data_IF_936407058554
#
_entry.id   IF_936407058554
#
_cell.length_a   1.000
_cell.length_b   1.000
_cell.length_c   1.000
_cell.angle_alpha   90.00
_cell.angle_beta   90.00
_cell.angle_gamma   90.00
#
_symmetry.space_group_name_H-M   'P 1'
#
loop_
_entity.id
_entity.type
_entity.pdbx_description
1 polymer ?
#
# COMPACT_ATOMS: atom_id res chain seq x y z
N UNK A 1 0.00 22.67 -21.08
CA UNK A 1 -1.91 22.02 -22.26
C UNK A 1 -2.52 21.80 -20.96
N UNK A 2 -2.19 21.94 -19.88
CA UNK A 2 -3.43 22.12 -18.75
C UNK A 2 -4.01 23.27 -18.18
N UNK A 3 -3.18 24.33 -18.24
CA UNK A 3 -3.53 25.98 -17.75
C UNK A 3 -3.97 26.32 -18.98
N UNK A 4 -3.89 25.50 -20.47
CA UNK A 4 -4.94 26.15 -21.19
C UNK A 4 -6.27 25.34 -21.61
N UNK A 5 -6.86 24.95 -20.29
CA UNK A 5 -8.32 24.16 -20.55
C UNK A 5 -8.85 23.12 -21.15
N UNK A 6 -7.70 22.34 -21.70
CA UNK A 6 -7.64 21.71 -22.70
C UNK A 6 -7.35 19.81 -21.73
N UNK A 7 -8.26 19.30 -22.42
CA UNK A 7 -8.84 17.59 -21.89
C UNK A 7 -7.85 16.49 -22.74
N UNK A 8 -6.82 15.93 -21.38
CA UNK A 8 -5.56 14.94 -21.66
C UNK A 8 -5.93 13.62 -21.88
N UNK A 9 -6.29 12.99 -22.43
CA UNK A 9 -6.46 10.94 -22.16
C UNK A 9 -4.84 10.86 -22.41
N UNK A 10 -4.72 9.99 -21.11
CA UNK A 10 -3.18 9.66 -20.76
C UNK A 10 -3.61 7.74 -20.27
N UNK A 11 -2.91 7.04 -21.63
CA UNK A 11 -3.27 5.42 -20.97
C UNK A 11 -1.31 5.09 -20.76
N UNK A 12 -1.23 4.68 -19.63
CA UNK A 12 -0.34 4.34 -19.27
C UNK A 12 -0.46 2.73 -18.01
N UNK A 13 0.77 1.96 -18.06
CA UNK A 13 0.94 1.56 -16.78
C UNK A 13 1.94 1.89 -15.94
N UNK A 14 2.57 3.00 -15.75
CA UNK A 14 3.46 3.28 -14.86
C UNK A 14 2.68 4.53 -14.01
N UNK A 15 2.47 3.73 -12.65
CA UNK A 15 1.61 4.08 -12.17
C UNK A 15 1.95 5.61 -11.08
N UNK A 16 3.49 5.84 -11.06
CA UNK A 16 4.04 7.09 -10.71
C UNK A 16 3.60 7.93 -11.75
N UNK A 17 3.67 7.92 -13.10
CA UNK A 17 2.81 8.72 -14.36
C UNK A 17 1.87 9.14 -13.78
N UNK A 18 0.79 8.17 -13.44
CA UNK A 18 -0.77 8.08 -13.16
C UNK A 18 -0.69 9.39 -12.42
N UNK A 19 -0.12 8.89 -11.12
CA UNK A 19 -0.19 9.69 -9.69
C UNK A 19 0.44 11.01 -9.77
N UNK A 20 1.32 11.22 -10.75
CA UNK A 20 2.08 12.78 -10.92
C UNK A 20 0.81 13.63 -11.86
N UNK A 21 0.38 13.19 -12.86
CA UNK A 21 -0.06 14.06 -14.07
C UNK A 21 -1.55 13.40 -13.98
N UNK A 22 -2.14 12.53 -13.61
CA UNK A 22 -3.75 12.90 -13.35
C UNK A 22 -4.23 13.02 -12.46
N UNK A 23 -5.45 13.97 -12.93
CA UNK A 23 -6.18 14.52 -12.00
C UNK A 23 -7.66 12.95 -11.58
N UNK A 24 -7.54 12.46 -12.95
CA UNK A 24 -8.86 11.15 -12.63
C UNK A 24 -8.31 10.22 -13.54
N UNK A 25 -8.69 9.14 -12.70
CA UNK A 25 -8.38 7.52 -13.40
C UNK A 25 -9.54 6.83 -13.38
N UNK A 26 -9.11 6.07 -14.46
CA UNK A 26 -10.00 4.98 -14.89
C UNK A 26 -9.54 3.84 -15.09
N UNK A 27 -9.85 2.51 -14.08
CA UNK A 27 -9.17 1.37 -14.23
C UNK A 27 -9.80 0.27 -15.04
N UNK A 28 -9.08 -0.24 -15.72
CA UNK A 28 -9.57 -1.50 -17.11
C UNK A 28 -9.08 -2.41 -16.57
N UNK A 29 -10.02 -3.56 -16.82
CA UNK A 29 -9.50 -4.99 -16.88
C UNK A 29 -9.74 -5.71 -18.05
N UNK A 30 -9.11 -6.38 -18.79
CA UNK A 30 -9.62 -7.39 -20.05
C UNK A 30 -11.02 -6.83 -20.66
N UNK A 31 -10.79 -5.07 -21.07
CA UNK A 31 -12.04 -4.68 -21.40
C UNK A 31 -12.99 -3.93 -20.77
N UNK A 32 -13.07 -4.35 -19.58
CA UNK A 32 -14.43 -4.01 -18.35
C UNK A 32 -13.27 -3.02 -18.01
N UNK A 33 -14.46 -1.96 -17.67
CA UNK A 33 -14.06 -1.07 -16.39
C UNK A 33 -14.28 -1.12 -15.28
N UNK A 34 -13.33 -1.39 -14.05
CA UNK A 34 -13.49 -2.02 -12.77
C UNK A 34 -13.66 -0.76 -12.13
N UNK A 35 -13.28 0.49 -12.11
CA UNK A 35 -13.26 1.50 -11.53
C UNK A 35 -13.12 2.90 -12.11
N UNK A 36 -13.55 3.77 -11.50
CA UNK A 36 -13.05 5.40 -11.64
C UNK A 36 -13.10 6.96 -10.58
N UNK A 37 -11.95 7.50 -10.44
CA UNK A 37 -12.27 7.43 -9.30
C UNK A 37 -10.20 8.63 -9.31
N UNK A 38 -9.91 8.95 -7.92
CA UNK A 38 -9.10 9.71 -8.18
C UNK A 38 -7.47 8.45 -8.24
N UNK A 39 -6.48 9.31 -8.50
CA UNK A 39 -5.27 8.50 -9.22
C UNK A 39 -4.75 7.22 -8.03
N UNK A 40 -4.87 7.71 -6.87
CA UNK A 40 -4.91 6.84 -5.84
C UNK A 40 -5.49 5.91 -5.64
N UNK A 41 -6.63 6.06 -5.30
CA UNK A 41 -7.96 5.12 -5.18
C UNK A 41 -7.88 3.94 -6.12
N UNK A 42 -7.74 4.41 -7.69
CA UNK A 42 -7.55 3.17 -8.70
C UNK A 42 -6.25 3.02 -9.03
N UNK A 43 -4.88 3.33 -8.27
CA UNK A 43 -3.65 2.82 -8.31
C UNK A 43 -3.72 1.59 -7.06
N UNK A 44 -4.32 2.04 -6.22
CA UNK A 44 -4.69 0.80 -4.83
C UNK A 44 -5.67 -0.35 -5.52
N UNK A 45 -6.63 -0.42 -6.05
CA UNK A 45 -7.07 -1.01 -6.57
C UNK A 45 -6.89 -1.69 -7.77
N UNK A 46 -6.11 -1.09 -8.59
CA UNK A 46 -5.12 -2.20 -9.80
C UNK A 46 -4.57 -2.88 -8.84
N UNK A 47 -3.54 -2.41 -7.50
CA UNK A 47 -3.00 -3.49 -7.00
C UNK A 47 -3.35 -4.82 -6.26
N UNK A 48 -4.72 -4.72 -6.11
CA UNK A 48 -5.78 -5.70 -5.22
C UNK A 48 -6.24 -6.57 -6.40
N UNK A 49 -6.20 -5.72 -7.87
CA UNK A 49 -6.71 -6.91 -9.18
C UNK A 49 -5.81 -7.58 -9.32
N UNK A 50 -4.23 -7.06 -9.40
CA UNK A 50 -3.13 -7.89 -9.70
C UNK A 50 -2.57 -9.52 -8.61
N UNK A 51 -3.76 -8.92 -7.64
CA UNK A 51 -3.35 -9.99 -6.43
C UNK A 51 -4.42 -11.07 -6.30
N UNK A 52 -5.55 -10.48 -7.34
CA UNK A 52 -6.94 -11.54 -7.38
C UNK A 52 -7.54 -11.20 -6.19
N UNK A 53 -7.15 -10.17 -5.71
CA UNK A 53 -8.17 -9.82 -4.38
C UNK A 53 -9.33 -8.14 -4.36
N UNK A 54 -9.31 -8.05 -5.58
CA UNK A 54 -10.01 -7.04 -6.15
C UNK A 54 -11.93 -7.62 -5.70
N UNK A 55 -12.88 -7.36 -5.16
CA UNK A 55 -13.68 -7.17 -5.53
C UNK A 55 -14.34 -6.91 -6.70
N UNK A 56 -14.54 -7.43 -7.80
CA UNK A 56 -15.50 -6.49 -9.26
C UNK A 56 -16.58 -5.72 -8.52
N UNK A 57 -17.15 -4.62 -8.58
CA UNK A 57 -18.46 -4.33 -8.61
C UNK A 57 -19.38 -5.29 -9.44
N UNK A 58 -20.31 -6.00 -8.88
CA UNK A 58 -21.74 -6.99 -9.62
C UNK A 58 -21.89 -5.67 -10.32
N UNK A 59 -21.53 -5.76 -12.11
CA UNK A 59 -22.36 -4.99 -12.91
C UNK A 59 -24.25 -5.11 -12.90
N UNK A 60 -24.83 -4.25 -12.08
CA UNK A 60 -26.36 -4.27 -12.04
C UNK A 60 -27.00 -4.55 -10.65
N UNK A 61 -26.38 -3.69 -9.81
CA UNK A 61 -27.38 -4.21 -8.65
C UNK A 61 -27.23 -2.63 -8.17
N UNK A 62 -28.62 -1.92 -8.15
CA UNK A 62 -29.04 -0.94 -7.31
C UNK A 62 -28.74 -0.88 -6.11
N UNK A 63 -28.43 -0.28 -5.05
CA UNK A 63 -28.47 0.58 -4.38
C UNK A 63 -28.94 -0.50 -3.16
N UNK A 64 -27.53 -1.25 -2.01
CA UNK A 64 -28.53 -2.40 -1.30
C UNK A 64 -28.55 -1.42 0.09
N UNK A 65 -30.17 -2.63 -0.44
CA UNK A 65 -30.95 -2.82 1.16
C UNK A 65 -30.45 -3.07 2.40
N UNK A 66 -30.40 -1.69 3.17
CA UNK A 66 -29.65 -2.43 4.48
C UNK A 66 -30.53 -3.54 5.27
N UNK A 67 -30.28 -4.34 4.64
CA UNK A 67 -30.90 -5.48 5.76
C UNK A 67 -30.57 -6.78 5.80
N UNK A 68 -29.06 -6.74 6.40
CA UNK A 68 -28.69 -8.12 6.31
C UNK A 68 -27.80 -8.33 7.48
N UNK A 69 -28.07 -8.85 8.38
CA UNK A 69 -26.94 -8.95 10.09
C UNK A 69 -25.79 -9.31 9.77
N UNK A 70 -25.39 -9.87 8.49
CA UNK A 70 -23.37 -10.04 8.15
C UNK A 70 -22.65 -8.89 8.10
N UNK A 71 -23.55 -7.84 7.71
CA UNK A 71 -22.90 -6.46 7.40
C UNK A 71 -22.47 -5.73 8.40
N UNK A 72 -23.27 -5.86 9.75
CA UNK A 72 -23.01 -5.09 10.63
C UNK A 72 -21.90 -5.83 11.81
N UNK A 73 -21.26 -6.96 11.63
CA UNK A 73 -20.78 -7.32 12.39
C UNK A 73 -19.13 -7.07 11.26
N UNK A 74 -19.14 -7.43 10.41
CA UNK A 74 -17.53 -7.22 9.55
C UNK A 74 -17.71 -5.73 9.97
N UNK A 75 -18.49 -4.49 9.90
CA UNK A 75 -18.69 -2.70 9.88
C UNK A 75 -17.92 -3.25 11.57
N UNK A 76 -18.09 -3.54 12.86
CA UNK A 76 -18.13 -3.39 13.83
C UNK A 76 -16.44 -4.11 13.87
N UNK A 77 -15.90 -5.05 13.81
CA UNK A 77 -14.75 -5.29 13.22
C UNK A 77 -13.52 -4.57 12.55
N UNK A 78 -14.21 -4.07 11.60
CA UNK A 78 -13.75 -2.98 10.85
C UNK A 78 -13.25 -1.63 11.77
N UNK A 79 -14.37 -1.36 12.38
CA UNK A 79 -14.38 -0.24 13.82
C UNK A 79 -13.81 -0.34 14.96
N UNK A 80 -13.54 -1.75 15.06
CA UNK A 80 -12.69 -2.03 16.58
C UNK A 80 -10.87 -2.15 15.66
N UNK A 81 -10.80 -2.90 14.47
CA UNK A 81 -9.61 -2.77 14.09
C UNK A 81 -9.30 -1.11 13.65
N UNK A 82 -9.93 -0.18 13.57
CA UNK A 82 -9.89 1.17 13.26
C UNK A 82 -9.31 1.98 14.33
N UNK A 83 -10.00 1.14 15.73
CA UNK A 83 -9.66 2.03 16.79
C UNK A 83 -8.63 1.52 17.52
N UNK A 84 -8.46 -0.02 17.21
CA UNK A 84 -6.95 -0.43 18.14
C UNK A 84 -5.53 0.44 17.20
N UNK A 85 -6.18 0.33 15.90
CA UNK A 85 -4.67 1.01 15.11
C UNK A 85 -4.49 2.86 15.31
N UNK A 86 -5.66 3.56 15.62
CA UNK A 86 -5.42 4.21 15.99
C UNK A 86 -4.78 4.81 17.48
N UNK A 87 -4.94 3.82 18.56
CA UNK A 87 -4.29 3.73 19.74
C UNK A 87 -3.13 3.37 19.45
N UNK A 88 -2.21 2.86 18.35
CA UNK A 88 -1.44 2.44 18.57
C UNK A 88 -0.09 3.38 17.21
N UNK A 89 -0.76 4.49 16.84
CA UNK A 89 -0.52 5.83 16.19
C UNK A 89 0.05 4.85 14.50
N UNK A 90 -1.19 3.89 14.22
CA UNK A 90 -0.88 3.49 12.95
C UNK A 90 -2.03 4.10 12.18
N UNK A 91 -1.76 4.49 10.97
CA UNK A 91 -3.35 5.03 10.20
C UNK A 91 -4.73 4.29 10.10
N UNK A 92 -5.74 4.59 10.75
CA UNK A 92 -6.65 3.76 10.29
C UNK A 92 -6.79 3.36 8.76
N UNK A 93 -6.64 3.84 8.02
CA UNK A 93 -6.79 3.02 6.56
C UNK A 93 -5.86 2.60 5.73
N UNK A 94 -4.61 2.07 6.63
CA UNK A 94 -4.12 1.45 6.09
C UNK A 94 -4.57 0.01 4.98
N UNK A 95 -4.20 0.27 3.94
CA UNK A 95 -4.30 -1.02 3.07
C UNK A 95 -3.74 -2.26 2.81
N UNK A 96 -4.45 -3.39 3.46
CA UNK A 96 -3.10 -4.46 3.42
C UNK A 96 -3.93 -5.26 2.14
N UNK A 97 -2.85 -5.91 1.46
CA UNK A 97 -3.40 -6.40 0.22
C UNK A 97 -1.84 -8.10 0.07
N UNK A 98 -2.28 -8.77 -0.92
CA UNK A 98 -1.32 -9.81 -0.61
C UNK A 98 -1.62 -11.07 -0.70
N UNK A 99 -0.69 -12.54 -0.98
CA UNK A 99 -1.24 -13.89 -0.80
C UNK A 99 -0.89 -14.19 0.36
N UNK A 100 -0.27 -13.18 1.91
CA UNK A 100 -0.38 -13.54 3.01
C UNK A 100 1.14 -14.78 3.15
N UNK A 101 1.89 -14.70 1.75
CA UNK A 101 3.05 -15.70 2.44
C UNK A 101 4.14 -15.05 3.03
N UNK A 102 3.88 -13.77 3.25
CA UNK A 102 4.60 -13.01 4.34
C UNK A 102 4.16 -11.57 4.61
N UNK A 103 4.01 -11.65 6.02
CA UNK A 103 2.87 -10.37 6.97
C UNK A 103 3.74 -9.49 7.32
N UNK A 104 3.51 -8.08 7.10
CA UNK A 104 4.23 -7.12 7.61
C UNK A 104 3.03 -6.66 9.19
N UNK A 105 4.16 -7.63 10.19
CA UNK A 105 3.73 -7.47 11.88
C UNK A 105 3.54 -5.81 12.29
N UNK A 106 4.55 -5.28 12.01
CA UNK A 106 4.96 -3.97 12.92
C UNK A 106 6.23 -3.37 11.97
N UNK A 107 5.96 -1.84 11.88
CA UNK A 107 6.80 -0.96 11.20
C UNK A 107 7.31 0.43 12.17
N UNK A 108 8.74 1.02 12.10
CA UNK A 108 8.46 2.35 12.59
C UNK A 108 9.47 3.18 12.21
N UNK A 109 9.64 4.33 12.54
CA UNK A 109 10.96 5.26 11.60
C UNK A 109 11.67 5.61 13.20
N UNK A 110 13.13 5.25 13.29
CA UNK A 110 13.87 6.14 13.82
C UNK A 110 14.81 7.35 13.47
N UNK A 111 15.00 8.27 13.88
CA UNK A 111 15.73 9.29 14.02
C UNK A 111 17.06 8.87 14.07
N UNK A 112 18.05 9.92 13.26
CA UNK A 112 19.63 9.62 13.70
C UNK A 112 20.44 9.37 14.99
N UNK A 113 19.61 9.00 15.98
CA UNK A 113 19.52 9.15 17.19
C UNK A 113 19.09 7.53 17.92
N UNK A 114 18.55 7.08 17.01
CA UNK A 114 17.42 5.57 16.98
C UNK A 114 16.36 6.19 18.23
N UNK A 115 15.93 7.08 18.08
CA UNK A 115 14.94 7.65 18.41
C UNK A 115 13.24 7.16 17.38
N UNK A 116 12.63 6.79 18.14
CA UNK A 116 11.44 6.31 17.69
C UNK A 116 10.15 7.62 17.21
N UNK A 117 10.06 8.03 15.70
CA UNK A 117 9.44 9.30 15.44
C UNK A 117 8.56 9.49 14.14
N UNK A 118 7.59 10.62 14.18
CA UNK A 118 6.73 10.00 13.07
C UNK A 118 7.06 11.40 12.01
N UNK A 119 8.39 12.02 12.48
CA UNK A 119 8.34 13.13 11.56
C UNK A 119 9.76 13.30 11.05
N UNK A 120 10.10 13.31 9.81
CA UNK A 120 11.61 13.69 9.49
C UNK A 120 12.13 14.75 8.55
N UNK A 121 12.90 15.62 9.07
CA UNK A 121 13.13 16.61 8.60
C UNK A 121 13.83 16.00 7.06
N UNK A 122 13.60 17.46 6.44
CA UNK A 122 14.46 17.35 4.74
C UNK A 122 16.21 17.02 4.55
N UNK A 123 16.51 16.22 4.63
CA UNK A 123 17.72 15.73 4.46
C UNK A 123 18.56 15.19 5.67
N UNK A 124 17.59 14.86 6.82
CA UNK A 124 18.24 14.30 8.32
C UNK A 124 17.58 12.50 8.06
N UNK A 125 19.20 11.85 7.88
CA UNK A 125 19.36 10.61 8.02
C UNK A 125 17.65 9.87 9.37
N UNK A 126 17.41 8.63 8.97
CA UNK A 126 16.60 8.01 9.39
C UNK A 126 16.80 6.58 9.05
N UNK A 127 15.91 5.78 9.92
CA UNK A 127 15.84 4.00 9.51
C UNK A 127 14.74 3.55 9.40
N UNK A 128 14.38 3.35 8.51
CA UNK A 128 12.88 2.44 8.69
C UNK A 128 13.14 1.18 9.30
N UNK A 129 12.11 0.49 10.17
CA UNK A 129 12.23 -0.62 10.96
C UNK A 129 11.36 -1.37 10.29
N UNK A 130 11.03 -2.59 10.02
CA UNK A 130 10.04 -3.29 9.40
C UNK A 130 10.72 -4.84 10.42
N UNK A 131 9.13 -5.27 10.95
CA UNK A 131 9.14 -6.96 11.37
C UNK A 131 8.25 -7.84 10.20
N UNK A 132 8.82 -8.68 10.32
CA UNK A 132 7.82 -9.69 9.02
C UNK A 132 8.07 -11.05 9.13
N UNK A 133 7.20 -11.41 9.44
CA UNK A 133 6.10 -12.83 9.65
C UNK A 133 6.34 -13.62 8.50
N UNK A 134 6.98 -14.71 8.28
CA UNK A 134 6.93 -15.60 7.20
C UNK A 134 5.86 -16.45 7.92
N UNK A 135 5.25 -16.97 6.50
CA UNK A 135 3.60 -17.65 6.57
C UNK A 135 3.80 -18.73 5.46
N UNK A 136 4.68 -18.60 4.62
CA UNK A 136 5.06 -20.02 3.97
C UNK A 136 6.74 -20.06 3.67
N UNK A 137 7.59 -20.97 2.68
CA UNK A 137 9.22 -21.10 2.63
C UNK A 137 9.31 -20.41 1.28
N UNK A 138 9.67 -19.16 1.28
CA UNK A 138 10.37 -18.43 0.17
C UNK A 138 11.53 -18.31 -0.54
N UNK A 139 11.68 -18.59 -2.09
CA UNK A 139 13.52 -18.46 -2.18
C UNK A 139 13.66 -16.97 -2.25
N UNK A 140 14.48 -16.24 -1.80
CA UNK A 140 14.61 -14.97 -2.74
C UNK A 140 13.96 -14.15 -2.55
N UNK A 141 13.22 -13.63 -0.67
CA UNK A 141 12.29 -12.64 -0.92
C UNK A 141 12.89 -11.04 -1.39
N UNK A 142 12.18 -10.11 -1.49
CA UNK A 142 12.65 -9.06 -1.86
C UNK A 142 12.12 -8.17 -0.79
N UNK A 143 12.47 -7.36 0.28
CA UNK A 143 12.30 -6.34 1.28
C UNK A 143 11.97 -5.01 0.22
N UNK A 144 11.34 -4.29 0.68
CA UNK A 144 10.94 -2.91 0.24
C UNK A 144 10.16 -1.73 1.47
N UNK A 145 10.38 -0.30 0.98
CA UNK A 145 9.77 0.33 1.46
C UNK A 145 9.70 1.94 0.26
N UNK A 146 8.62 1.82 0.46
CA UNK A 146 8.19 3.40 -0.31
C UNK A 146 7.98 4.85 0.24
N UNK A 147 8.31 5.73 0.68
CA UNK A 147 7.45 6.88 1.42
C UNK A 147 6.74 7.93 0.17
N UNK A 148 5.54 7.76 0.60
CA UNK A 148 4.89 8.89 -0.24
C UNK A 148 4.25 9.88 -0.08
N UNK A 149 3.88 10.83 -0.93
CA UNK A 149 2.97 12.06 -0.14
C UNK A 149 1.26 11.50 -0.61
N UNK A 150 0.98 12.40 0.12
CA UNK A 150 -0.70 12.58 -0.03
C UNK A 150 -1.06 12.37 -1.48
N UNK A 151 -0.34 12.99 -2.34
CA UNK A 151 -1.13 12.26 -4.00
C UNK A 151 -0.43 10.76 -4.20
N UNK A 152 0.53 10.07 -3.62
CA UNK A 152 0.57 8.64 -3.95
C UNK A 152 1.94 9.02 -4.99
N UNK A 153 2.22 10.31 -4.79
CA UNK A 153 4.13 10.69 -6.03
C UNK A 153 4.81 9.94 -4.66
N UNK A 154 5.88 8.96 -5.09
CA UNK A 154 6.94 8.25 -4.44
C UNK A 154 8.18 9.77 -3.75
N UNK A 155 8.48 9.80 -2.88
CA UNK A 155 9.63 10.91 -2.27
C UNK A 155 10.86 9.93 -2.14
N UNK A 156 10.74 8.63 -1.41
CA UNK A 156 12.33 8.16 -1.75
C UNK A 156 11.80 6.68 -1.01
N UNK A 157 12.31 6.12 -1.48
CA UNK A 157 12.45 4.34 -0.76
C UNK A 157 13.77 3.58 -1.42
N UNK A 158 13.99 1.95 -1.14
CA UNK A 158 14.93 1.09 -1.23
C UNK A 158 14.39 -0.52 -1.22
N UNK A 159 14.68 -1.36 -1.57
CA UNK A 159 14.65 -2.53 -1.51
C UNK A 159 15.74 -3.10 -1.14
N UNK A 160 16.09 -4.90 -0.75
CA UNK A 160 16.90 -5.27 -0.41
C UNK A 160 18.10 -5.03 -1.62
N UNK A 161 17.35 -5.68 -2.76
CA UNK A 161 17.99 -5.82 -4.25
C UNK A 161 19.01 -4.69 -4.33
N UNK A 162 18.53 -2.90 -4.36
CA UNK A 162 19.08 -1.86 -4.48
C UNK A 162 20.51 -1.86 -3.44
N UNK A 163 20.21 -2.43 -2.35
CA UNK A 163 20.76 -2.23 -0.73
C UNK A 163 22.18 -3.42 -0.86
N UNK A 164 21.96 -4.38 -2.28
CA UNK A 164 22.50 -6.08 -2.85
C UNK A 164 22.49 -6.55 -0.92
N UNK A 165 21.54 -6.82 -0.28
CA UNK A 165 21.75 -7.49 0.94
C UNK A 165 20.00 -8.48 0.50
N UNK A 166 20.98 -9.36 -0.04
CA UNK A 166 20.29 -10.74 -0.89
C UNK A 166 20.11 -11.73 0.16
N UNK A 167 18.84 -12.19 0.55
CA UNK A 167 18.76 -13.68 1.16
C UNK A 167 18.17 -14.62 0.62
N UNK A 168 19.14 -15.76 0.66
CA UNK A 168 18.90 -16.93 -0.24
C UNK A 168 17.43 -17.34 -0.03
N UNK A 169 17.06 -17.93 0.90
CA UNK A 169 15.74 -18.10 1.16
C UNK A 169 15.47 -18.03 2.58
N UNK A 170 14.03 -17.66 2.96
CA UNK A 170 13.09 -17.93 4.36
C UNK A 170 12.47 -18.83 4.38
N UNK A 171 12.30 -19.31 5.57
CA UNK A 171 11.40 -20.36 6.31
C UNK A 171 9.88 -19.72 6.74
N UNK A 172 8.87 -20.96 6.84
CA UNK A 172 7.88 -20.79 7.46
C UNK A 172 7.65 -20.50 8.99
N UNK A 173 7.01 -19.63 9.46
CA UNK A 173 7.40 -19.78 11.50
C UNK A 173 8.82 -18.19 11.61
N UNK A 174 9.24 -18.07 10.28
CA UNK A 174 10.43 -17.24 10.64
C UNK A 174 9.95 -15.86 10.77
N UNK A 175 10.68 -15.23 12.25
CA UNK A 175 10.27 -13.61 12.21
C UNK A 175 11.37 -12.69 11.59
N UNK A 176 11.05 -11.92 10.99
CA UNK A 176 12.45 -11.11 10.13
C UNK A 176 12.52 -9.89 10.80
N UNK A 177 13.75 -9.29 11.50
CA UNK A 177 13.88 -7.54 11.41
C UNK A 177 14.76 -7.19 10.42
N UNK A 178 13.77 -6.22 9.33
CA UNK A 178 14.74 -5.68 8.67
C UNK A 178 14.76 -3.99 8.52
N UNK A 179 15.76 -3.77 8.68
CA UNK A 179 15.81 -2.19 8.62
C UNK A 179 16.62 -1.72 7.38
N UNK A 180 15.99 -0.61 7.11
CA UNK A 180 16.91 0.24 5.75
C UNK A 180 17.05 1.70 6.53
N UNK A 181 18.65 1.97 6.39
CA UNK A 181 19.02 3.42 7.02
C UNK A 181 19.15 4.14 5.66
N UNK A 182 18.52 5.21 6.19
CA UNK A 182 18.77 6.45 4.59
C UNK A 182 19.02 7.78 5.12
N UNK A 183 19.88 8.67 4.12
CA UNK A 183 20.22 9.84 4.14
C UNK A 183 19.51 10.56 3.42
#
# INVERSE_FOLDING_TARGET
FKKKGKTILFVSHDLSAISKYCDRAILLNQGVKLGEGSPKDMIDAYKQVLVGQYETPKAGVDVPDLTADGDVRAALDKQKKKQEAARMGVNPETLEYGTKQAEIVSYYITDKNDVQTTAILKGDEFTMHMKVKIGQDLPAPIFAFSIKNIKGVEITGTNTMFEKTFLESVKVGQVLEITFRQK
#
